data_IF_416235329411
#
_entry.id   IF_416235329411
#
_cell.length_a   1.000
_cell.length_b   1.000
_cell.length_c   1.000
_cell.angle_alpha   90.00
_cell.angle_beta   90.00
_cell.angle_gamma   90.00
#
_symmetry.space_group_name_H-M   'P 1'
#
loop_
_entity.id
_entity.type
_entity.pdbx_description
1 polymer ?
#
# COMPACT_ATOMS: atom_id res chain seq x y z
N UNK A 1 16.96 -5.79 -17.67
CA UNK A 1 16.58 -4.63 -16.97
C UNK A 1 15.72 -3.89 -17.69
N UNK A 2 14.29 -3.81 -16.92
CA UNK A 2 14.05 -3.10 -17.39
C UNK A 2 13.83 -1.38 -16.85
N UNK A 3 14.08 -0.77 -17.34
CA UNK A 3 13.59 1.09 -16.78
C UNK A 3 12.94 1.62 -17.29
N UNK A 4 12.31 2.31 -15.92
CA UNK A 4 10.78 2.81 -16.01
C UNK A 4 10.81 3.89 -15.64
N UNK A 5 10.15 5.39 -16.41
CA UNK A 5 10.28 6.45 -15.83
C UNK A 5 8.78 6.35 -14.48
N UNK A 6 9.39 7.69 -13.92
CA UNK A 6 8.05 8.09 -13.19
C UNK A 6 6.57 7.95 -13.91
N UNK A 7 6.13 8.22 -15.01
CA UNK A 7 5.11 8.48 -15.65
C UNK A 7 4.82 6.89 -15.98
N UNK A 8 6.02 5.82 -16.38
CA UNK A 8 5.34 4.74 -16.86
C UNK A 8 5.52 4.06 -15.57
N UNK A 9 5.64 4.08 -14.18
CA UNK A 9 5.63 3.49 -12.95
C UNK A 9 4.16 3.47 -12.95
N UNK A 10 3.38 5.36 -12.70
CA UNK A 10 2.10 5.62 -12.54
C UNK A 10 1.36 4.47 -13.12
N UNK A 11 2.11 4.37 -14.65
CA UNK A 11 0.62 3.83 -15.33
C UNK A 11 0.58 2.57 -15.01
N UNK A 12 1.57 1.96 -15.01
CA UNK A 12 1.57 0.20 -14.68
C UNK A 12 0.95 0.29 -13.57
N UNK A 13 0.94 0.72 -12.35
CA UNK A 13 0.57 0.67 -11.06
C UNK A 13 -0.69 1.04 -11.14
N UNK A 14 -1.17 1.72 -11.98
CA UNK A 14 -2.76 2.69 -11.76
C UNK A 14 -2.24 3.65 -11.09
N UNK A 15 -1.63 4.25 -10.77
CA UNK A 15 -1.57 5.95 -9.36
C UNK A 15 -1.50 6.55 -10.63
N UNK A 16 -1.47 7.85 -10.09
CA UNK A 16 -1.02 9.42 -10.89
C UNK A 16 0.16 9.48 -10.65
N UNK A 17 1.01 9.99 -11.33
CA UNK A 17 2.32 10.69 -11.20
C UNK A 17 2.93 11.36 -10.26
N UNK A 18 1.82 12.55 -9.57
CA UNK A 18 1.75 13.00 -7.79
C UNK A 18 2.15 11.51 -6.93
N UNK A 19 1.07 10.88 -7.19
CA UNK A 19 1.71 10.00 -6.08
C UNK A 19 2.64 9.31 -6.07
N UNK A 20 2.93 8.88 -7.35
CA UNK A 20 4.71 8.36 -7.49
C UNK A 20 5.72 9.39 -6.91
N UNK A 21 5.48 10.47 -7.14
CA UNK A 21 6.20 11.86 -6.47
C UNK A 21 6.31 11.97 -4.93
N UNK A 22 5.12 11.78 -4.73
CA UNK A 22 4.97 12.05 -3.01
C UNK A 22 5.30 10.73 -2.47
N UNK A 23 5.09 9.49 -2.81
CA UNK A 23 6.25 8.32 -2.66
C UNK A 23 7.83 8.26 -2.55
N UNK A 24 8.29 9.21 -3.67
CA UNK A 24 9.80 9.38 -3.61
C UNK A 24 10.29 9.95 -2.38
N UNK A 25 9.28 11.55 -2.21
CA UNK A 25 9.56 12.30 -1.24
C UNK A 25 9.63 12.08 0.12
N UNK A 26 8.69 10.77 0.43
CA UNK A 26 8.49 9.87 1.71
C UNK A 26 9.88 9.12 1.49
N UNK A 27 10.56 8.57 1.04
CA UNK A 27 11.57 7.77 0.51
C UNK A 27 10.98 6.24 0.21
N UNK A 28 9.85 6.35 0.10
CA UNK A 28 8.74 4.65 -0.17
C UNK A 28 9.52 3.93 -1.46
N UNK A 29 10.33 4.81 -2.60
CA UNK A 29 10.53 4.20 -4.07
C UNK A 29 11.99 5.32 -3.81
N UNK A 30 13.19 4.39 -4.25
CA UNK A 30 14.78 5.39 -4.84
C UNK A 30 14.75 4.86 -6.06
N UNK A 31 14.51 5.90 -7.19
CA UNK A 31 16.03 6.16 -8.19
C UNK A 31 17.01 5.08 -7.93
N UNK A 32 17.10 4.41 -9.20
CA UNK A 32 18.88 3.32 -9.45
C UNK A 32 19.24 4.38 -10.36
N UNK A 33 18.48 5.21 -10.94
CA UNK A 33 19.84 6.17 -11.65
C UNK A 33 19.21 7.53 -12.09
N UNK A 34 19.21 8.33 -12.13
CA UNK A 34 19.27 9.58 -12.87
C UNK A 34 19.55 9.89 -14.04
N UNK A 35 18.39 10.53 -15.28
CA UNK A 35 18.82 10.87 -16.53
C UNK A 35 19.49 11.90 -16.09
N UNK A 36 20.38 12.16 -17.92
CA UNK A 36 21.29 13.75 -17.61
C UNK A 36 20.22 14.91 -17.55
N UNK A 37 18.88 15.05 -17.64
CA UNK A 37 17.74 15.69 -17.75
C UNK A 37 16.98 15.40 -16.06
N UNK A 38 17.72 15.14 -15.15
CA UNK A 38 16.83 15.13 -13.89
C UNK A 38 15.72 14.01 -13.19
N UNK A 39 15.66 13.69 -14.86
CA UNK A 39 14.16 12.46 -14.38
C UNK A 39 14.81 11.31 -13.68
N UNK A 40 14.39 10.86 -12.82
CA UNK A 40 14.33 9.45 -12.26
C UNK A 40 13.79 8.03 -13.29
N UNK A 41 15.52 7.55 -13.01
CA UNK A 41 14.73 5.97 -13.82
C UNK A 41 14.91 4.68 -12.50
N UNK A 42 13.89 4.30 -12.66
CA UNK A 42 13.31 3.24 -12.00
C UNK A 42 13.47 1.40 -12.53
N UNK A 43 14.12 0.55 -11.94
CA UNK A 43 14.32 -1.18 -12.43
C UNK A 43 12.77 -1.58 -11.95
N UNK A 44 12.69 -2.93 -12.57
CA UNK A 44 12.00 -3.82 -11.75
C UNK A 44 11.86 -4.09 -10.41
N UNK A 45 12.54 -4.01 -9.98
CA UNK A 45 12.26 -3.89 -8.07
C UNK A 45 12.03 -2.63 -7.50
N UNK A 46 11.95 -1.40 -8.11
CA UNK A 46 10.86 0.06 -7.69
C UNK A 46 9.47 -0.50 -8.24
N UNK A 47 9.17 -1.43 -9.63
CA UNK A 47 8.06 -1.45 -9.56
C UNK A 47 7.36 -2.12 -8.85
N UNK A 48 7.79 -3.20 -8.27
CA UNK A 48 7.16 -4.37 -7.40
C UNK A 48 7.37 -3.61 -6.12
N UNK A 49 8.13 -2.86 -5.24
CA UNK A 49 8.37 -2.12 -4.56
C UNK A 49 6.24 -0.85 -3.97
N UNK A 50 6.72 -0.43 -5.49
CA UNK A 50 5.48 0.47 -5.56
C UNK A 50 4.30 -0.45 -5.41
N UNK A 51 3.71 -1.68 -6.39
CA UNK A 51 3.02 -2.31 -6.22
C UNK A 51 2.48 -2.82 -4.87
N UNK A 52 3.41 -2.96 -4.14
CA UNK A 52 3.14 -3.62 -2.74
C UNK A 52 2.93 -2.41 -1.97
N UNK A 53 3.29 -1.06 -2.40
CA UNK A 53 3.07 -0.52 -1.20
C UNK A 53 1.48 0.35 -1.45
N UNK A 54 1.51 0.09 -2.74
CA UNK A 54 0.05 0.71 -3.21
C UNK A 54 -1.25 -0.81 -2.45
N UNK A 55 -1.10 -1.79 -2.51
CA UNK A 55 -1.71 -2.96 -2.10
C UNK A 55 -1.90 -2.62 -0.58
N UNK A 56 -0.83 -2.32 0.31
CA UNK A 56 -0.94 -2.35 1.54
C UNK A 56 -1.50 -0.81 1.92
N UNK A 57 -1.31 -0.08 0.96
CA UNK A 57 -2.19 1.02 1.36
C UNK A 57 -3.72 0.66 1.06
N UNK A 58 -4.16 0.37 0.39
CA UNK A 58 -5.35 0.11 -0.11
C UNK A 58 -5.63 -0.95 1.45
N UNK A 59 -5.41 -1.92 2.02
CA UNK A 59 -5.39 -2.38 2.94
C UNK A 59 -5.23 -1.56 4.15
N UNK A 60 -5.48 -0.48 3.95
CA UNK A 60 -5.47 0.76 4.99
C UNK A 60 -3.86 0.88 5.66
N UNK A 61 -3.45 0.22 5.38
CA UNK A 61 -1.79 0.30 5.99
C UNK A 61 -1.47 1.71 5.70
N UNK A 62 -0.79 2.24 6.77
CA UNK A 62 -0.39 3.74 6.88
C UNK A 62 0.73 3.77 6.55
N UNK A 63 0.96 5.09 5.22
CA UNK A 63 2.06 4.81 4.69
C UNK A 63 3.72 4.85 5.42
N UNK A 64 3.46 5.85 6.34
CA UNK A 64 4.44 5.78 7.53
C UNK A 64 5.13 4.23 7.73
N UNK A 65 4.43 3.69 7.83
CA UNK A 65 4.61 2.21 8.67
C UNK A 65 5.61 1.56 7.31
N UNK A 66 4.78 1.66 5.67
CA UNK A 66 5.60 0.88 4.90
C UNK A 66 6.96 1.87 4.35
N UNK A 67 7.09 3.23 5.12
CA UNK A 67 8.36 3.30 4.68
C UNK A 67 9.11 3.29 5.73
N UNK A 68 9.01 2.94 7.54
CA UNK A 68 10.11 2.36 7.83
C UNK A 68 10.29 0.61 7.34
N UNK A 69 9.30 0.39 6.96
CA UNK A 69 9.75 -1.14 6.33
C UNK A 69 10.68 -0.41 5.03
N UNK A 70 10.13 0.11 4.20
CA UNK A 70 11.57 0.11 2.96
C UNK A 70 12.41 0.51 2.99
N UNK A 71 12.57 1.47 4.37
CA UNK A 71 14.27 2.13 5.05
C UNK A 71 14.89 0.81 5.56
N UNK A 72 14.29 -0.09 6.37
CA UNK A 72 14.96 -0.84 6.87
C UNK A 72 15.67 -1.83 5.62
N UNK A 73 14.62 -2.11 4.74
CA UNK A 73 15.37 -3.07 3.56
C UNK A 73 16.43 -2.33 2.59
N UNK A 74 16.06 -0.88 2.42
CA UNK A 74 17.59 -0.17 1.94
C UNK A 74 18.61 -0.12 2.71
N UNK A 75 18.47 -0.04 3.72
CA UNK A 75 19.73 -0.30 4.82
C UNK A 75 19.87 -1.83 5.41
N UNK A 76 19.49 -2.67 4.31
CA UNK A 76 19.88 -4.45 4.25
C UNK A 76 20.53 -4.48 5.52
N UNK A 77 19.36 -3.99 6.81
CA UNK A 77 19.10 -4.18 8.36
C UNK A 77 18.18 -5.50 8.05
N UNK A 78 17.97 -6.95 8.39
CA UNK A 78 17.84 -7.65 7.99
C UNK A 78 16.95 -7.78 9.79
N UNK A 79 17.35 -7.74 10.69
CA UNK A 79 16.81 -7.30 12.07
C UNK A 79 15.76 -6.12 12.15
N UNK A 80 15.96 -5.00 11.71
CA UNK A 80 14.79 -4.42 11.55
C UNK A 80 13.70 -4.24 11.05
N UNK A 81 14.49 -5.08 9.31
CA UNK A 81 13.26 -5.49 8.87
C UNK A 81 12.16 -6.61 8.86
N UNK A 82 13.07 -7.35 9.31
CA UNK A 82 12.00 -8.48 10.28
C UNK A 82 10.91 -7.64 11.30
N UNK A 83 11.38 -6.95 12.11
CA UNK A 83 10.87 -6.44 13.31
C UNK A 83 9.76 -5.49 12.82
N UNK A 84 10.19 -4.37 11.28
CA UNK A 84 8.95 -3.86 10.66
C UNK A 84 7.76 -5.24 10.07
N UNK A 85 8.33 -5.88 9.69
CA UNK A 85 7.25 -6.97 8.70
C UNK A 85 6.63 -7.24 10.09
N UNK A 86 7.04 -8.06 11.16
CA UNK A 86 6.18 -8.72 12.10
C UNK A 86 5.35 -7.37 12.59
N UNK A 87 5.25 -6.08 13.08
CA UNK A 87 4.54 -4.88 12.80
C UNK A 87 3.42 -5.19 12.06
N UNK A 88 3.82 -4.86 10.68
CA UNK A 88 2.62 -4.84 9.75
C UNK A 88 2.09 -6.06 9.99
N UNK A 89 2.08 -7.20 10.08
CA UNK A 89 1.48 -8.47 9.92
C UNK A 89 0.39 -8.27 11.30
N UNK A 90 0.98 -7.83 12.26
CA UNK A 90 0.21 -7.59 13.57
C UNK A 90 -0.93 -6.61 13.64
N UNK A 91 -0.40 -5.71 12.52
CA UNK A 91 -1.40 -4.24 12.05
C UNK A 91 -2.68 -5.57 11.05
N UNK A 92 -2.32 -6.05 10.24
CA UNK A 92 -3.22 -6.60 9.25
C UNK A 92 -4.12 -7.32 9.93
N UNK A 93 -3.73 -8.47 11.01
CA UNK A 93 -4.61 -9.57 11.40
C UNK A 93 -5.18 -8.78 12.17
N UNK A 94 -4.96 -7.28 13.30
CA UNK A 94 -5.85 -6.41 13.64
C UNK A 94 -6.89 -5.98 13.26
N UNK A 95 -6.87 -5.34 11.71
CA UNK A 95 -7.75 -5.01 10.67
C UNK A 95 -8.37 -6.23 10.66
N UNK A 96 -8.53 -7.22 10.04
CA UNK A 96 -8.59 -8.58 9.49
C UNK A 96 -9.98 -8.69 10.50
N UNK A 97 -9.43 -9.13 12.06
CA UNK A 97 -10.16 -9.24 13.36
C UNK A 97 -11.49 -8.15 13.54
N UNK A 98 -11.28 -6.68 13.42
CA UNK A 98 -12.24 -5.62 13.04
C UNK A 98 -13.06 -5.22 11.97
N UNK A 99 -12.66 -5.79 11.23
CA UNK A 99 -13.56 -6.13 10.17
C UNK A 99 -14.00 -7.47 9.94
N UNK A 100 -13.61 -8.49 10.86
CA UNK A 100 -14.87 -9.58 10.81
C UNK A 100 -15.98 -9.52 11.91
N UNK A 101 -15.49 -8.65 12.78
CA UNK A 101 -15.87 -7.99 13.81
C UNK A 101 -17.76 -7.19 13.15
N UNK A 102 -16.87 -6.19 12.00
CA UNK A 102 -17.77 -5.41 11.79
C UNK A 102 -18.83 -6.40 11.03
N UNK A 103 -18.59 -6.85 9.99
CA UNK A 103 -19.35 -7.86 9.26
C UNK A 103 -20.00 -8.53 10.21
N UNK A 104 -20.19 -8.77 11.51
CA UNK A 104 -20.84 -10.00 12.04
C UNK A 104 -21.74 -9.03 12.64
N UNK A 105 -21.75 -7.58 13.18
CA UNK A 105 -22.41 -6.95 13.55
C UNK A 105 -23.56 -6.28 12.42
N UNK A 106 -23.06 -6.14 11.54
CA UNK A 106 -23.97 -5.51 10.11
C UNK A 106 -24.45 -7.03 9.60
N UNK A 107 -23.90 -8.39 9.99
CA UNK A 107 -25.20 -9.17 9.44
C UNK A 107 -26.01 -9.47 10.83
N UNK A 108 -26.24 -9.09 11.97
CA UNK A 108 -26.77 -9.26 13.22
C UNK A 108 -27.72 -7.75 13.02
N UNK A 109 -27.71 -6.91 12.36
CA UNK A 109 -28.29 -6.09 11.74
C UNK A 109 -29.90 -6.59 11.57
N UNK A 110 -30.75 -6.53 11.81
CA UNK A 110 -32.07 -6.27 11.11
C UNK A 110 -32.23 -5.91 9.79
N UNK A 111 -32.25 -6.72 8.49
CA UNK A 111 -33.05 -5.64 7.67
C UNK A 111 -34.42 -5.65 7.98
N UNK A 112 -34.57 -4.22 8.30
CA UNK A 112 -35.81 -4.02 8.75
C UNK A 112 -36.94 -4.44 7.49
N UNK A 113 -38.44 -4.77 7.92
CA UNK A 113 -39.19 -6.16 7.22
C UNK A 113 -39.56 -4.85 6.60
N UNK A 114 -38.85 -4.49 5.78
CA UNK A 114 -39.52 -3.63 4.62
C UNK A 114 -40.29 -4.39 3.06
N UNK A 115 -41.31 -5.08 3.59
CA UNK A 115 -42.27 -5.64 2.51
C UNK A 115 -43.24 -6.49 2.93
N UNK A 116 -43.68 -6.25 4.16
CA UNK A 116 -44.68 -7.32 5.53
C UNK A 116 -45.70 -6.11 5.81
N UNK A 117 -46.24 -5.08 5.37
CA UNK A 117 -47.35 -4.53 6.23
C UNK A 117 -47.46 -3.20 5.52
N UNK A 118 -48.66 -3.28 4.42
CA UNK A 118 -49.10 -2.60 3.73
C UNK A 118 -50.57 -3.14 2.37
N UNK A 119 -50.92 -4.45 2.54
CA UNK A 119 -51.97 -5.24 2.25
C UNK A 119 -53.53 -3.45 2.56
N UNK A 120 -54.20 -3.89 1.78
CA UNK A 120 -54.91 -4.91 1.20
C UNK A 120 -55.60 -4.49 -0.55
#
# INVERSE_FOLDING_TARGET
>A
MSAYTVSQLAHNVGVSVHIVRDYLVRGLLRPVACTTGGYGVFDDAALQRLCFVRAAFEAGIGLDALARLCRALDAADGAQAAAQLAVLRQLVERRRAALAHLDAQLASMPAERAHEEALP
#
